data_IF_268192166749
#
_entry.id   IF_268192166749
#
_cell.length_a   1.000
_cell.length_b   1.000
_cell.length_c   1.000
_cell.angle_alpha   90.00
_cell.angle_beta   90.00
_cell.angle_gamma   90.00
#
_symmetry.space_group_name_H-M   'P 1'
#
loop_
_entity.id
_entity.type
_entity.pdbx_description
1 polymer ?
#
# COMPACT_ATOMS: atom_id res chain seq x y z
N UNK A 1 7.77 -35.97 2.02
CA UNK A 1 7.15 -35.11 0.93
C UNK A 1 5.90 -34.08 1.68
N UNK A 2 6.80 -32.96 1.97
CA UNK A 2 5.75 -31.70 2.47
C UNK A 2 5.40 -30.99 1.01
N UNK A 3 4.06 -30.67 1.43
CA UNK A 3 3.10 -29.90 0.19
C UNK A 3 3.64 -28.57 0.04
N UNK A 4 4.80 -28.26 -0.32
CA UNK A 4 5.10 -26.60 -0.85
C UNK A 4 3.58 -26.49 -1.30
N UNK A 5 2.44 -26.08 -0.71
CA UNK A 5 1.21 -24.79 -0.79
C UNK A 5 1.86 -23.82 -0.96
N UNK A 6 2.01 -23.23 -1.74
CA UNK A 6 2.29 -21.39 -2.03
C UNK A 6 0.98 -20.92 -1.76
N UNK A 7 0.79 -20.64 -0.38
CA UNK A 7 -0.46 -20.37 0.34
C UNK A 7 -0.79 -19.02 -0.41
N UNK A 8 0.44 -18.49 -1.11
CA UNK A 8 0.05 -16.51 -1.24
C UNK A 8 0.29 -16.77 -2.85
N UNK A 9 0.25 -18.35 -3.38
CA UNK A 9 -0.61 -18.16 -4.92
C UNK A 9 -1.78 -18.33 -5.27
N UNK A 10 -2.82 -17.18 -5.33
CA UNK A 10 -4.44 -17.48 -5.63
C UNK A 10 -4.67 -17.75 -6.86
N UNK A 11 -5.78 -18.33 -7.67
CA UNK A 11 -6.13 -18.53 -9.32
C UNK A 11 -7.66 -18.12 -8.70
N UNK A 12 -7.20 -16.73 -9.91
CA UNK A 12 -8.49 -15.98 -9.87
C UNK A 12 -9.04 -15.96 -11.57
N UNK A 13 -10.47 -16.24 -12.40
CA UNK A 13 -10.58 -16.41 -13.22
C UNK A 13 -9.95 -17.05 -14.69
N UNK A 14 -8.83 -17.89 -13.86
CA UNK A 14 -8.02 -18.32 -14.68
C UNK A 14 -6.53 -17.91 -14.68
N UNK A 15 -6.67 -16.79 -13.68
CA UNK A 15 -5.01 -15.93 -13.75
C UNK A 15 -4.52 -16.31 -12.34
N UNK A 16 -3.47 -16.49 -12.45
CA UNK A 16 -2.53 -16.87 -11.02
C UNK A 16 -2.06 -15.13 -10.62
N UNK A 17 -2.67 -15.30 -9.14
CA UNK A 17 -1.54 -13.76 -8.92
C UNK A 17 -1.34 -14.05 -7.26
N UNK A 18 -0.12 -13.55 -7.07
CA UNK A 18 0.51 -13.69 -5.58
C UNK A 18 0.36 -12.54 -4.76
N UNK A 19 -0.03 -13.16 -3.53
CA UNK A 19 -0.42 -12.07 -2.68
C UNK A 19 0.69 -11.63 -1.96
N UNK A 20 0.70 -9.93 -1.62
CA UNK A 20 1.85 -9.16 -2.00
C UNK A 20 1.51 -8.45 -0.83
N UNK A 21 2.43 -7.88 0.13
CA UNK A 21 2.46 -7.37 1.29
C UNK A 21 3.61 -5.98 1.13
N UNK A 22 2.81 -4.70 0.93
CA UNK A 22 3.88 -3.56 1.18
C UNK A 22 3.44 -2.65 2.54
N UNK A 23 4.51 -2.53 3.29
CA UNK A 23 5.18 -2.70 5.03
C UNK A 23 5.53 -1.25 5.27
N UNK A 24 5.17 -0.34 5.45
CA UNK A 24 5.74 1.06 5.62
C UNK A 24 6.22 0.97 7.21
N UNK A 25 6.65 1.53 8.02
CA UNK A 25 7.11 2.47 9.09
C UNK A 25 6.23 3.22 9.46
N UNK A 26 5.91 3.65 10.44
CA UNK A 26 4.88 4.34 10.95
C UNK A 26 5.23 6.18 10.83
N UNK A 27 6.43 6.57 10.07
CA UNK A 27 6.91 8.01 9.99
C UNK A 27 6.86 7.82 8.41
N UNK A 28 6.40 6.94 7.52
CA UNK A 28 5.79 7.32 6.27
C UNK A 28 4.44 8.54 6.36
N UNK A 29 4.09 8.13 7.47
CA UNK A 29 2.65 9.19 7.73
C UNK A 29 3.07 10.43 7.52
N UNK A 30 4.43 11.10 8.11
CA UNK A 30 4.90 12.49 7.76
C UNK A 30 4.83 12.75 6.04
N UNK A 31 5.13 11.47 5.32
CA UNK A 31 5.32 12.33 4.00
C UNK A 31 3.72 11.67 3.12
N UNK A 32 3.15 11.12 3.31
CA UNK A 32 1.96 10.53 2.47
C UNK A 32 0.35 10.46 3.17
N UNK A 33 0.21 11.12 4.66
CA UNK A 33 -0.95 11.68 4.96
C UNK A 33 -1.20 13.30 4.75
N UNK A 34 -2.95 13.34 4.41
CA UNK A 34 -3.37 14.60 3.77
C UNK A 34 -3.13 15.64 5.24
N UNK A 35 -2.89 14.95 6.94
CA UNK A 35 -2.37 16.03 7.76
C UNK A 35 -1.41 15.70 8.93
N UNK A 36 -0.14 16.19 8.74
CA UNK A 36 0.43 17.14 9.21
C UNK A 36 -0.85 18.17 10.16
N UNK A 37 -1.80 18.69 9.56
CA UNK A 37 -2.74 19.20 9.76
C UNK A 37 -3.50 18.63 10.85
N UNK A 38 -3.86 17.37 11.19
CA UNK A 38 -4.53 16.36 11.97
C UNK A 38 -4.45 16.09 13.10
N UNK A 39 -2.54 16.18 13.38
CA UNK A 39 -2.08 15.54 14.53
C UNK A 39 -1.59 16.71 15.51
N UNK A 40 -1.91 17.94 14.95
CA UNK A 40 -1.37 19.55 15.12
C UNK A 40 -2.87 20.43 15.98
N UNK A 41 -3.77 19.76 15.60
CA UNK A 41 -5.27 20.50 15.83
C UNK A 41 -5.38 20.98 17.30
N UNK A 42 -5.40 21.83 17.34
CA UNK A 42 -6.39 22.88 18.64
C UNK A 42 -7.29 22.61 18.43
N UNK A 43 -8.37 21.97 18.96
CA UNK A 43 -9.53 21.62 19.12
C UNK A 43 -10.68 22.96 18.73
N UNK A 44 -10.02 23.90 19.02
CA UNK A 44 -10.73 25.60 19.00
C UNK A 44 -10.86 25.95 17.57
N UNK A 45 -10.34 25.62 16.87
CA UNK A 45 -10.18 26.10 15.25
C UNK A 45 -11.22 25.42 14.10
N UNK A 46 -12.66 25.61 14.27
CA UNK A 46 -13.69 25.02 13.65
C UNK A 46 -13.90 24.88 12.47
N UNK A 47 -13.00 26.00 11.44
CA UNK A 47 -13.22 26.08 9.96
C UNK A 47 -12.57 24.99 9.33
N UNK A 48 -10.94 24.83 9.41
CA UNK A 48 -10.24 24.19 8.64
C UNK A 48 -10.43 22.67 9.27
N UNK A 49 -11.26 22.56 10.37
CA UNK A 49 -11.66 20.62 10.91
C UNK A 49 -12.59 20.43 9.77
N UNK A 50 -13.67 20.80 8.99
CA UNK A 50 -14.40 20.64 8.31
C UNK A 50 -14.47 20.12 7.14
N UNK A 51 -13.48 20.99 6.31
CA UNK A 51 -12.78 20.75 4.96
C UNK A 51 -12.04 19.41 5.20
N UNK A 52 -11.39 19.14 5.91
CA UNK A 52 -10.16 17.87 6.12
C UNK A 52 -11.13 16.65 6.89
N UNK A 53 -11.84 16.81 7.39
CA UNK A 53 -13.00 15.91 7.77
C UNK A 53 -13.48 15.20 6.28
N UNK A 54 -14.22 16.41 5.47
CA UNK A 54 -15.28 15.89 4.59
C UNK A 54 -14.21 15.33 3.41
N UNK A 55 -12.75 15.81 3.33
CA UNK A 55 -11.79 15.16 2.86
C UNK A 55 -11.67 13.55 3.24
N UNK A 56 -11.57 13.32 4.56
CA UNK A 56 -11.39 11.64 5.30
C UNK A 56 -12.36 10.95 4.54
N UNK A 57 -14.07 11.75 4.91
CA UNK A 57 -15.37 10.71 4.74
C UNK A 57 -15.49 10.79 2.91
N UNK A 58 -14.91 11.52 1.79
CA UNK A 58 -15.04 11.41 0.73
C UNK A 58 -14.14 10.25 0.30
N UNK A 59 -12.82 9.53 0.73
CA UNK A 59 -11.43 8.69 0.78
C UNK A 59 -12.16 7.68 0.99
N UNK A 60 -13.21 7.77 2.01
CA UNK A 60 -13.77 6.69 2.49
C UNK A 60 -12.63 5.45 3.25
N UNK A 61 -12.57 4.61 3.29
CA UNK A 61 -11.66 3.04 3.49
C UNK A 61 -10.17 3.66 3.17
N UNK A 62 -9.63 4.40 2.22
CA UNK A 62 -8.40 5.22 1.30
C UNK A 62 -8.02 6.12 2.05
N UNK A 63 -8.72 6.68 3.05
CA UNK A 63 -8.09 8.11 3.45
C UNK A 63 -7.07 8.81 4.45
N UNK A 64 -6.71 7.46 5.06
CA UNK A 64 -5.38 7.46 5.96
C UNK A 64 -3.91 7.87 5.16
N UNK A 65 -4.10 7.24 3.88
CA UNK A 65 -2.84 7.45 2.77
C UNK A 65 -3.10 7.30 1.75
N UNK A 66 -3.98 8.01 0.82
CA UNK A 66 -4.63 7.89 -0.45
C UNK A 66 -3.95 8.12 -0.99
N UNK A 67 -2.87 9.36 -1.57
CA UNK A 67 -1.92 9.26 -2.69
C UNK A 67 -0.92 8.20 -2.81
N UNK A 68 0.09 7.63 -1.75
CA UNK A 68 0.71 6.55 -1.15
C UNK A 68 -0.06 5.25 -1.79
N UNK A 69 -1.28 5.23 -1.59
CA UNK A 69 -2.14 4.17 -1.85
C UNK A 69 -2.15 4.33 -3.88
N UNK A 70 -2.74 5.67 -4.37
CA UNK A 70 -2.49 5.64 -5.62
C UNK A 70 -0.93 5.74 -6.29
N UNK A 71 -0.16 5.79 -6.26
CA UNK A 71 1.39 6.11 -6.53
C UNK A 71 1.60 4.81 -6.95
N UNK A 72 1.25 3.28 -5.85
CA UNK A 72 1.54 2.10 -5.58
C UNK A 72 0.78 1.85 -7.07
N UNK A 73 -1.01 1.62 -6.80
CA UNK A 73 -1.51 1.40 -7.99
C UNK A 73 -0.94 2.03 -8.90
N UNK A 74 -0.57 3.01 -9.35
CA UNK A 74 0.06 3.42 -10.94
C UNK A 74 1.53 2.56 -11.41
N UNK A 75 2.43 2.53 -9.98
CA UNK A 75 3.21 1.92 -10.36
C UNK A 75 3.37 0.14 -10.69
N UNK A 76 2.22 -0.58 -10.25
CA UNK A 76 1.99 -2.00 -10.59
C UNK A 76 1.11 -2.13 -11.67
N UNK A 77 0.17 -0.74 -12.15
CA UNK A 77 -0.59 -0.73 -13.30
C UNK A 77 -2.23 -1.24 -13.32
N UNK A 78 -2.61 -0.62 -13.63
CA UNK A 78 -3.86 -0.80 -13.90
C UNK A 78 -4.40 -2.35 -14.42
N UNK A 79 -5.14 -3.01 -14.11
CA UNK A 79 -5.48 -4.27 -14.26
C UNK A 79 -4.54 -5.75 -14.11
N UNK A 80 -3.11 -5.52 -13.22
CA UNK A 80 -2.82 -6.46 -12.78
C UNK A 80 -2.50 -6.65 -11.49
N UNK A 81 -3.77 -6.02 -10.53
CA UNK A 81 -3.75 -6.17 -9.65
C UNK A 81 -5.23 -6.18 -8.58
N UNK A 82 -5.54 -7.07 -7.58
CA UNK A 82 -6.82 -6.87 -6.83
C UNK A 82 -6.26 -6.23 -5.61
N UNK A 83 -6.92 -4.93 -5.00
CA UNK A 83 -6.34 -4.31 -3.89
C UNK A 83 -7.22 -5.16 -2.81
N UNK A 84 -6.34 -5.89 -1.70
CA UNK A 84 -7.18 -6.48 -0.28
C UNK A 84 -7.62 -5.75 0.52
N UNK A 85 -6.48 -4.53 1.13
CA UNK A 85 -7.01 -3.52 2.07
C UNK A 85 -6.02 -3.51 2.38
N UNK A 86 -5.51 -2.90 3.76
CA UNK A 86 -4.39 -2.58 4.58
C UNK A 86 -4.86 -2.83 6.23
N UNK A 87 -3.90 -2.66 6.88
CA UNK A 87 -3.58 -3.05 8.49
C UNK A 87 -3.05 -1.87 9.35
N UNK A 88 -3.62 -1.25 9.92
CA UNK A 88 -2.68 -0.37 10.55
C UNK A 88 -2.60 -1.01 12.23
N UNK A 89 -1.21 -0.79 12.81
CA UNK A 89 -0.95 -1.15 14.17
C UNK A 89 -0.02 0.19 14.75
N UNK A 90 0.44 0.04 15.87
CA UNK A 90 1.39 0.86 16.63
C UNK A 90 2.94 0.51 16.04
N UNK A 91 3.40 -0.15 15.12
CA UNK A 91 4.64 0.04 14.81
C UNK A 91 4.61 -0.21 13.31
N UNK A 92 3.52 -0.63 12.56
CA UNK A 92 3.46 -0.92 11.35
C UNK A 92 2.39 -0.27 9.96
N UNK A 93 2.47 -0.16 8.92
CA UNK A 93 1.30 0.21 7.79
C UNK A 93 1.19 -0.36 6.63
N UNK A 94 0.56 -1.52 7.08
CA UNK A 94 0.68 -2.12 5.51
C UNK A 94 -0.52 -2.27 4.12
N UNK A 95 -0.18 -2.14 3.06
CA UNK A 95 -0.88 -2.82 2.15
C UNK A 95 -1.36 -3.90 1.07
N UNK A 96 -2.26 -4.55 1.25
CA UNK A 96 -2.18 -5.83 0.69
C UNK A 96 -2.69 -5.86 -1.14
N UNK A 97 -1.99 -7.03 -1.48
CA UNK A 97 -2.29 -6.53 -3.12
C UNK A 97 -2.36 -8.04 -3.39
N UNK A 98 -3.09 -8.62 -4.46
CA UNK A 98 -2.79 -9.80 -5.51
C UNK A 98 -2.10 -9.40 -6.89
N UNK A 99 -0.82 -9.74 -6.68
CA UNK A 99 -0.32 -9.04 -8.29
C UNK A 99 -0.38 -10.16 -8.97
N UNK A 100 -0.21 -10.06 -10.22
CA UNK A 100 -0.22 -11.22 -11.17
C UNK A 100 0.65 -11.58 -11.53
N UNK A 101 1.24 -12.73 -11.15
CA UNK A 101 2.34 -13.78 -11.27
C UNK A 101 3.15 -13.53 -12.56
N UNK A 102 2.54 -13.57 -13.83
CA UNK A 102 3.22 -13.01 -14.63
C UNK A 102 3.89 -11.81 -14.88
N UNK A 103 3.65 -10.45 -14.18
CA UNK A 103 4.18 -9.33 -13.91
C UNK A 103 4.86 -9.04 -12.45
N UNK A 104 4.75 -10.35 -11.65
CA UNK A 104 5.43 -9.75 -10.21
C UNK A 104 6.78 -9.35 -10.00
N UNK A 105 7.38 -10.10 -10.29
CA UNK A 105 9.10 -9.81 -10.54
C UNK A 105 9.03 -8.58 -10.90
N UNK A 106 8.56 -7.80 -12.39
CA UNK A 106 8.80 -6.50 -13.27
C UNK A 106 7.97 -5.65 -11.92
N UNK A 107 6.93 -5.98 -11.36
CA UNK A 107 6.21 -4.61 -10.61
C UNK A 107 7.62 -4.63 -9.28
N UNK A 108 7.73 -5.94 -8.51
CA UNK A 108 8.74 -5.16 -7.40
C UNK A 108 9.46 -4.61 -7.90
N UNK A 109 10.30 -4.83 -8.89
CA UNK A 109 11.53 -4.23 -9.61
C UNK A 109 11.21 -2.74 -9.76
N UNK A 110 9.78 -2.34 -10.38
CA UNK A 110 9.59 -0.88 -10.23
C UNK A 110 9.76 -0.17 -9.32
N UNK A 111 8.32 -1.24 -8.28
CA UNK A 111 8.42 -0.86 -6.98
C UNK A 111 9.39 0.25 -6.26
N UNK A 112 10.96 -1.43 -6.45
CA UNK A 112 12.30 -0.65 -5.64
C UNK A 112 12.77 0.26 -6.44
N UNK A 113 12.80 0.76 -7.66
CA UNK A 113 13.26 2.39 -8.28
C UNK A 113 12.37 3.53 -7.80
N UNK A 114 10.89 3.36 -7.56
CA UNK A 114 9.96 4.18 -7.10
C UNK A 114 10.46 4.90 -5.56
N UNK A 115 10.57 3.73 -4.55
CA UNK A 115 10.75 3.62 -3.33
C UNK A 115 12.04 4.36 -3.36
N UNK A 116 13.21 3.81 -4.02
CA UNK A 116 14.22 4.70 -4.18
C UNK A 116 14.47 6.19 -4.37
N UNK A 117 13.51 6.62 -5.40
CA UNK A 117 13.55 7.53 -5.82
C UNK A 117 12.65 8.76 -5.08
N UNK A 118 11.62 8.18 -4.04
CA UNK A 118 10.71 9.13 -3.13
C UNK A 118 11.48 8.77 -2.10
N UNK A 119 12.58 8.37 -1.83
CA UNK A 119 13.73 8.56 -0.97
C UNK A 119 13.03 7.16 0.71
N UNK A 120 11.97 6.60 0.37
CA UNK A 120 11.84 5.58 1.15
C UNK A 120 12.28 4.18 1.54
N UNK A 121 13.37 4.67 1.05
CA UNK A 121 14.26 2.94 1.23
C UNK A 121 14.09 2.78 2.78
N UNK A 122 14.72 3.51 3.77
CA UNK A 122 14.58 3.27 5.20
C UNK A 122 12.99 3.07 5.77
N UNK A 123 12.15 3.36 5.13
CA UNK A 123 10.77 3.35 5.37
C UNK A 123 9.43 2.24 5.23
N UNK A 124 10.15 2.07 3.81
CA UNK A 124 9.30 0.60 3.09
C UNK A 124 9.85 -0.38 2.97
N UNK A 125 9.14 -1.86 3.27
CA UNK A 125 9.52 -3.06 3.32
C UNK A 125 8.65 -3.84 2.41
N UNK A 126 9.15 -4.63 2.29
CA UNK A 126 8.53 -6.31 2.03
C UNK A 126 8.75 -7.67 1.94
N UNK A 127 8.55 -9.02 1.77
CA UNK A 127 8.95 -10.25 1.72
C UNK A 127 9.29 -10.30 0.60
N UNK A 128 10.31 -10.90 -0.05
CA UNK A 128 9.69 -10.87 -1.89
C UNK A 128 9.57 -12.70 -1.48
N UNK A 129 8.52 -13.11 -2.54
CA UNK A 129 8.28 -14.01 -2.31
C UNK A 129 8.23 -15.25 -3.81
N UNK A 130 9.01 -16.35 -3.87
CA UNK A 130 9.38 -17.00 -4.89
C UNK A 130 8.34 -16.81 -5.80
N UNK A 131 8.23 -16.95 -6.94
CA UNK A 131 7.29 -17.32 -8.42
C UNK A 131 8.07 -18.26 -8.83
N UNK A 132 7.34 -19.68 -8.99
CA UNK A 132 7.49 -20.40 -9.78
C UNK A 132 7.03 -20.44 -11.32
N UNK A 133 7.75 -20.49 -12.59
CA UNK A 133 7.63 -20.02 -13.49
C UNK A 133 6.61 -21.48 -13.96
#
# INVERSE_FOLDING_TARGET
MENNSNWYIKEIGGDKYVYHCFSFKPEIQEHSFIGNEFIGMDPSETTDHQNIMDRVIEAGKEGFLPNLLGELKEVIGENNYEYDGYEISEEEYSHYFLIKASIYKNVLSKIKLWREFKEFNELMYWDEKEVLE
#
